data_IF_382269253760
#
_entry.id   IF_382269253760
#
_cell.length_a   1.000
_cell.length_b   1.000
_cell.length_c   1.000
_cell.angle_alpha   90.00
_cell.angle_beta   90.00
_cell.angle_gamma   90.00
#
_symmetry.space_group_name_H-M   'P 1'
#
loop_
_entity.id
_entity.type
_entity.pdbx_description
1 polymer ?
#
# COMPACT_ATOMS: atom_id res chain seq x y z
N UNK A 1 -2.98 16.02 10.51
CA UNK A 1 -3.43 15.42 9.34
C UNK A 1 -2.68 14.48 8.50
N UNK A 2 -1.42 14.71 8.20
CA UNK A 2 -0.11 14.68 7.33
C UNK A 2 1.01 14.55 7.64
N UNK A 3 1.67 14.04 8.02
CA UNK A 3 3.46 13.81 8.94
C UNK A 3 4.35 13.94 7.50
N UNK A 4 5.57 13.55 7.50
CA UNK A 4 6.59 13.19 6.47
C UNK A 4 6.48 11.44 6.40
N UNK A 5 6.03 10.64 7.41
CA UNK A 5 6.08 9.61 7.71
C UNK A 5 4.47 9.00 7.65
N UNK A 6 3.42 9.52 7.78
CA UNK A 6 2.32 8.99 7.61
C UNK A 6 1.31 9.98 7.22
N UNK A 7 0.10 9.33 6.54
CA UNK A 7 -1.38 10.07 6.05
C UNK A 7 -2.47 9.71 6.77
N UNK A 8 -2.69 8.72 7.72
CA UNK A 8 -4.07 8.03 8.13
C UNK A 8 -5.38 8.64 7.98
N UNK A 9 -5.32 9.67 7.65
CA UNK A 9 -6.72 11.01 7.22
C UNK A 9 -6.73 10.69 5.61
N UNK A 10 -5.90 10.29 5.02
CA UNK A 10 -6.31 9.75 3.76
C UNK A 10 -7.13 8.18 3.40
N UNK A 11 -5.76 7.59 4.32
CA UNK A 11 -6.06 6.65 4.31
C UNK A 11 -7.35 5.67 4.44
N UNK A 12 -8.03 6.65 5.46
CA UNK A 12 -9.74 6.26 5.70
C UNK A 12 -9.94 6.30 4.38
N UNK A 13 -9.89 7.61 3.86
CA UNK A 13 -10.88 8.32 2.58
C UNK A 13 -10.49 7.23 1.16
N UNK A 14 -9.68 6.55 1.43
CA UNK A 14 -9.13 5.40 0.29
C UNK A 14 -9.78 4.17 0.50
N UNK A 15 -10.19 3.36 1.91
CA UNK A 15 -10.56 2.65 2.04
C UNK A 15 -12.24 3.15 1.85
N UNK A 16 -12.28 3.54 2.11
CA UNK A 16 -13.86 3.83 2.01
C UNK A 16 -14.50 4.09 0.99
N UNK A 17 -13.42 4.41 -0.39
CA UNK A 17 -13.75 4.44 -1.95
C UNK A 17 -14.01 3.04 -2.21
N UNK A 18 -12.69 2.52 -2.05
CA UNK A 18 -12.31 1.28 -2.18
C UNK A 18 -13.67 0.12 -1.58
N UNK A 19 -14.22 0.37 -0.93
CA UNK A 19 -15.25 -0.19 -0.18
C UNK A 19 -17.25 0.13 -0.85
N UNK A 20 -16.55 1.37 -1.34
CA UNK A 20 -17.96 1.94 -2.28
C UNK A 20 -17.57 1.52 -3.96
N UNK A 21 -16.40 0.94 -4.16
CA UNK A 21 -16.18 1.01 -5.78
C UNK A 21 -16.32 -0.49 -6.15
N UNK A 22 -16.11 -1.70 -4.83
CA UNK A 22 -15.72 -2.69 -5.33
C UNK A 22 -17.33 -3.63 -4.23
N UNK A 23 -17.68 -5.17 -4.47
CA UNK A 23 -18.59 -5.90 -3.67
C UNK A 23 -17.33 -6.59 -2.85
N UNK A 24 -16.43 -6.97 -3.19
CA UNK A 24 -15.73 -7.68 -2.45
C UNK A 24 -15.25 -6.79 -0.87
N UNK A 25 -14.80 -8.09 -0.08
CA UNK A 25 -14.36 -7.62 1.28
C UNK A 25 -12.78 -6.87 1.10
N UNK A 26 -12.64 -6.03 2.27
CA UNK A 26 -11.24 -5.53 1.88
C UNK A 26 -10.19 -6.19 1.50
N UNK A 27 -10.44 -7.45 2.38
CA UNK A 27 -9.03 -8.51 2.84
C UNK A 27 -8.81 -9.73 1.34
N UNK A 28 -10.09 -9.49 0.48
CA UNK A 28 -9.75 -10.07 -1.08
C UNK A 28 -9.71 -8.81 -2.17
N UNK A 29 -9.14 -7.71 -1.58
CA UNK A 29 -8.90 -6.72 -2.20
C UNK A 29 -7.18 -6.78 -2.58
N UNK A 30 -6.85 -6.74 -4.04
CA UNK A 30 -5.61 -6.20 -4.97
C UNK A 30 -5.52 -5.02 -4.40
N UNK A 31 -4.33 -4.21 -4.47
CA UNK A 31 -3.96 -2.99 -4.68
C UNK A 31 -2.46 -2.90 -4.96
N UNK A 32 -2.80 -1.87 -5.59
CA UNK A 32 -1.07 -1.61 -6.25
C UNK A 32 -0.69 -0.08 -6.10
N UNK A 33 0.22 -0.15 -5.80
CA UNK A 33 0.91 1.20 -5.40
C UNK A 33 2.15 1.35 -6.37
N UNK A 34 1.62 2.29 -7.28
CA UNK A 34 3.44 2.77 -7.91
C UNK A 34 3.69 3.88 -7.96
N UNK A 35 5.09 4.19 -7.38
CA UNK A 35 5.84 5.22 -7.39
C UNK A 35 7.03 5.35 -6.27
N UNK A 36 6.76 6.64 -5.38
CA UNK A 36 8.02 6.38 -4.32
C UNK A 36 7.59 5.85 -3.52
N UNK A 37 7.84 4.55 -3.12
CA UNK A 37 7.22 3.73 -2.14
C UNK A 37 7.48 3.97 -0.56
N UNK A 38 8.41 4.86 -0.56
CA UNK A 38 9.48 4.94 1.35
C UNK A 38 8.60 6.33 1.50
N UNK A 39 7.74 7.01 0.91
CA UNK A 39 6.73 8.62 1.43
C UNK A 39 6.34 8.10 2.05
N UNK A 40 5.52 9.15 2.88
CA UNK A 40 4.56 8.63 4.03
C UNK A 40 2.96 7.68 3.07
N UNK A 41 2.89 8.15 1.96
CA UNK A 41 1.82 7.19 0.95
C UNK A 41 2.26 5.90 1.52
N UNK A 42 3.50 5.48 0.97
CA UNK A 42 3.69 4.09 0.97
C UNK A 42 4.37 3.28 2.38
N UNK A 43 4.15 4.31 3.39
CA UNK A 43 4.23 3.78 4.83
C UNK A 43 3.18 3.76 5.00
N UNK A 44 1.96 4.50 4.86
CA UNK A 44 0.57 4.68 5.09
C UNK A 44 -0.10 3.35 4.51
N UNK A 45 -0.22 2.94 3.51
CA UNK A 45 -0.58 1.99 2.57
C UNK A 45 -0.05 0.23 3.22
N UNK A 46 1.19 0.19 3.79
CA UNK A 46 1.82 -0.79 4.62
C UNK A 46 0.20 -0.85 6.02
N UNK A 47 0.74 0.10 6.68
CA UNK A 47 -0.30 -0.12 7.59
C UNK A 47 -1.89 -0.32 6.75
N UNK A 48 -2.20 0.31 6.31
CA UNK A 48 -3.84 -0.33 5.54
C UNK A 48 -3.55 -1.66 5.22
N UNK A 49 -2.50 -2.59 4.80
CA UNK A 49 -2.74 -3.60 4.35
C UNK A 49 -2.40 -4.50 5.42
N UNK A 50 -1.91 -3.88 6.30
CA UNK A 50 -1.86 -4.66 7.92
C UNK A 50 -2.86 -4.91 8.72
N UNK A 51 -3.82 -3.61 9.05
CA UNK A 51 -4.90 -3.44 9.32
C UNK A 51 -6.40 -4.25 9.04
N UNK A 52 -6.06 -4.59 7.48
CA UNK A 52 -6.94 -4.68 6.64
C UNK A 52 -7.05 -5.83 6.28
N UNK A 53 -6.10 -6.37 5.98
CA UNK A 53 -5.58 -7.88 5.18
C UNK A 53 -5.86 -7.83 3.81
N UNK A 54 -5.45 -6.39 3.25
CA UNK A 54 -5.47 -6.52 2.07
C UNK A 54 -4.11 -7.30 0.97
N UNK A 55 -4.34 -7.70 0.04
CA UNK A 55 -3.06 -8.29 -1.00
C UNK A 55 -2.28 -6.56 -1.06
N UNK A 56 -1.74 -6.38 -0.65
CA UNK A 56 -0.98 -4.78 -1.26
C UNK A 56 0.75 -5.26 -1.50
N UNK A 57 0.55 -4.38 -2.86
CA UNK A 57 1.76 -4.67 -3.76
C UNK A 57 2.41 -3.08 -4.34
N UNK A 58 3.47 -2.63 -3.36
CA UNK A 58 4.38 -1.93 -3.80
C UNK A 58 5.47 -2.03 -4.81
N UNK A 59 5.13 -1.23 -5.80
CA UNK A 59 5.51 -1.49 -7.41
C UNK A 59 6.74 -0.04 -7.25
N UNK A 60 7.81 -0.33 -7.19
CA UNK A 60 8.66 0.75 -6.83
C UNK A 60 10.09 -0.15 -7.02
N UNK A 61 11.05 1.01 -7.72
CA UNK A 61 12.72 0.70 -7.67
C UNK A 61 12.84 0.60 -6.07
N UNK A 62 14.10 -0.46 -6.01
CA UNK A 62 14.18 -0.98 -4.65
C UNK A 62 14.62 0.62 -3.63
N UNK A 63 15.11 1.47 -4.55
CA UNK A 63 15.84 2.72 -3.63
C UNK A 63 15.06 3.63 -2.99
N UNK A 64 13.57 3.10 -3.54
CA UNK A 64 12.24 3.89 -3.18
C UNK A 64 11.04 3.01 -2.47
N UNK A 65 12.12 1.93 -1.77
CA UNK A 65 11.20 1.03 -0.86
C UNK A 65 10.93 1.69 0.83
N UNK A 66 10.20 1.36 1.28
CA UNK A 66 9.70 1.59 3.03
C UNK A 66 10.94 0.96 3.99
N UNK A 67 10.97 1.68 5.09
CA UNK A 67 12.02 0.86 5.57
C UNK A 67 12.05 -0.33 5.99
N UNK A 68 12.75 -1.22 5.81
CA UNK A 68 12.36 -3.03 5.94
C UNK A 68 12.41 -3.18 7.38
N UNK A 69 12.18 -2.26 8.76
CA UNK A 69 11.81 -2.99 9.57
C UNK A 69 10.37 -2.73 10.01
N UNK A 70 9.65 -1.39 9.43
CA UNK A 70 8.26 -1.47 9.04
C UNK A 70 7.71 -2.55 8.13
N UNK A 71 8.54 -2.73 6.99
CA UNK A 71 7.95 -3.74 6.07
C UNK A 71 7.48 -4.74 6.72
N UNK A 72 8.82 -5.05 7.75
CA UNK A 72 8.54 -6.84 8.40
C UNK A 72 7.37 -6.86 9.35
N UNK A 73 7.30 -5.56 10.43
CA UNK A 73 6.37 -5.44 11.27
C UNK A 73 4.94 -5.92 10.50
N UNK A 74 4.59 -4.60 9.23
CA UNK A 74 3.33 -4.75 8.74
C UNK A 74 3.07 -6.14 7.87
N UNK A 75 4.05 -6.66 7.19
CA UNK A 75 4.38 -8.19 6.57
C UNK A 75 3.38 -9.52 7.91
N UNK A 76 3.63 -9.25 8.86
CA UNK A 76 4.06 -9.85 9.92
C UNK A 76 2.66 -9.78 10.70
N UNK A 77 1.49 -8.32 10.89
CA UNK A 77 -0.05 -8.57 11.34
C UNK A 77 -0.39 -8.68 9.94
N UNK A 78 -0.43 -8.58 8.55
CA UNK A 78 -1.10 -8.31 7.37
C UNK A 78 -1.01 -10.19 7.44
N UNK A 79 0.05 -10.71 7.57
CA UNK A 79 -0.62 -12.04 7.56
C UNK A 79 -1.31 -12.95 8.31
N UNK A 80 -1.31 -12.28 9.52
CA UNK A 80 -2.48 -12.88 10.62
C UNK A 80 -4.04 -12.22 10.44
N UNK A 81 -3.86 -11.11 9.81
CA UNK A 81 -5.18 -10.61 9.33
C UNK A 81 -5.42 -11.05 7.76
N UNK A 82 -4.56 -12.03 6.99
CA UNK A 82 -4.94 -12.83 5.75
C UNK A 82 -4.42 -12.26 4.68
N UNK A 83 -3.78 -11.01 4.54
CA UNK A 83 -3.35 -10.15 3.98
C UNK A 83 -2.02 -10.69 3.50
N UNK A 84 -1.31 -10.06 2.21
CA UNK A 84 0.16 -9.78 1.84
C UNK A 84 0.32 -8.94 1.63
N UNK A 85 1.82 -8.69 1.80
CA UNK A 85 2.79 -7.16 1.47
C UNK A 85 3.58 -7.79 0.54
N UNK A 86 3.60 -7.24 -0.68
CA UNK A 86 4.03 -7.76 -1.73
C UNK A 86 4.93 -6.07 -2.04
N UNK A 87 6.44 -6.16 -1.92
CA UNK A 87 7.56 -5.07 -3.07
C UNK A 87 8.53 -6.12 -4.01
N UNK A 88 8.36 -5.19 -5.08
CA UNK A 88 8.60 -5.46 -6.71
C UNK A 88 9.36 -4.20 -7.62
N UNK A 89 10.44 -4.86 -8.10
CA UNK A 89 10.97 -3.82 -8.62
C UNK A 89 9.91 -4.21 -10.42
N UNK A 90 8.76 -5.12 -10.77
CA UNK A 90 8.47 -5.59 -12.23
C UNK A 90 6.94 -5.16 -11.88
N UNK A 91 6.65 -3.97 -12.94
CA UNK A 91 5.43 -4.06 -13.17
C UNK A 91 4.68 -4.56 -13.31
N UNK A 92 4.90 -5.21 -14.81
CA UNK A 92 4.13 -6.59 -15.44
C UNK A 92 3.55 -7.23 -14.44
N UNK A 93 4.31 -7.88 -13.23
CA UNK A 93 3.96 -8.60 -11.96
C UNK A 93 3.67 -8.03 -11.06
N UNK A 94 3.79 -6.82 -10.39
CA UNK A 94 2.86 -6.12 -9.35
C UNK A 94 1.51 -5.70 -9.96
N UNK A 95 1.23 -5.31 -11.19
CA UNK A 95 0.16 -4.87 -11.52
C UNK A 95 -1.04 -6.37 -12.27
N UNK A 96 -0.51 -7.15 -12.31
CA UNK A 96 -1.18 -8.10 -12.58
C UNK A 96 -2.34 -8.57 -11.25
N UNK A 97 -4.01 -8.52 -12.05
CA UNK A 97 -5.12 -8.81 -11.93
C UNK A 97 -5.42 -7.87 -10.83
N UNK A 98 -4.74 -6.69 -10.09
CA UNK A 98 -4.91 -5.47 -9.18
C UNK A 98 -6.25 -5.28 -9.65
N UNK A 99 -7.07 -5.06 -8.32
CA UNK A 99 -8.34 -3.89 -8.57
C UNK A 99 -8.30 -2.63 -8.58
N UNK A 100 -7.38 -2.33 -7.98
CA UNK A 100 -6.83 -0.62 -8.08
C UNK A 100 -5.60 -0.54 -8.34
N UNK A 101 -5.56 0.65 -9.14
CA UNK A 101 -4.18 1.01 -9.14
C UNK A 101 -3.84 2.61 -8.62
N UNK A 102 -2.74 2.76 -7.36
CA UNK A 102 -3.02 3.97 -6.73
C UNK A 102 -1.29 4.69 -7.28
N UNK A 103 -0.92 5.82 -7.29
CA UNK A 103 0.23 6.41 -6.89
C UNK A 103 0.05 8.06 -6.70
N UNK A 104 1.11 8.25 -6.93
CA UNK A 104 1.12 9.61 -6.13
C UNK A 104 2.57 10.80 -6.17
N UNK A 105 2.30 11.64 -6.48
CA UNK A 105 3.39 12.55 -6.98
C UNK A 105 5.06 12.39 -6.53
N UNK A 106 6.07 11.66 -7.52
CA UNK A 106 7.03 11.26 -7.02
C UNK A 106 8.39 11.97 -6.56
N UNK A 107 7.97 13.33 -6.60
CA UNK A 107 8.81 14.68 -5.78
C UNK A 107 8.07 15.20 -5.21
N UNK A 108 7.76 15.26 -3.75
CA UNK A 108 7.35 15.91 -3.07
C UNK A 108 8.14 17.48 -3.20
N UNK A 109 6.63 18.80 -3.04
CA UNK A 109 7.36 19.81 -2.70
C UNK A 109 8.13 19.81 -1.80
N UNK A 110 9.61 20.75 -2.20
CA UNK A 110 10.68 20.88 -1.18
C UNK A 110 10.34 21.31 -0.06
#
# INVERSE_FOLDING_TARGET
GLTDEFHPTQLLADLLTITEHQTKPLSETIFAYLGDARNNMGNTLLEAAALTGMDLRLVAPKACWPQAELVAECQNIAQQNGGKITLTENVAEGVKNADFLYTDVWVSMG
#
